data_IF_288382794395
#
_entry.id   IF_288382794395
#
_cell.length_a   1.000
_cell.length_b   1.000
_cell.length_c   1.000
_cell.angle_alpha   90.00
_cell.angle_beta   90.00
_cell.angle_gamma   90.00
#
_symmetry.space_group_name_H-M   'P 1'
#
loop_
_entity.id
_entity.type
_entity.pdbx_description
1 polymer ?
#
# COMPACT_ATOMS: atom_id res chain seq x y z
N UNK A 1 -15.54 -3.31 -10.12
CA UNK A 1 -14.25 -2.64 -9.44
C UNK A 1 -13.08 -3.59 -8.88
N UNK A 2 -11.79 -3.40 -8.65
CA UNK A 2 -11.03 -4.59 -8.38
C UNK A 2 -9.86 -3.72 -7.36
N UNK A 3 -9.42 -4.77 -6.80
CA UNK A 3 -8.84 -4.32 -5.45
C UNK A 3 -7.36 -5.46 -5.59
N UNK A 4 -6.52 -4.02 -5.57
CA UNK A 4 -5.10 -4.04 -5.63
C UNK A 4 -4.05 -4.11 -4.10
N UNK A 5 -3.77 -5.13 -4.34
CA UNK A 5 -2.49 -5.65 -2.96
C UNK A 5 -1.19 -4.98 -3.65
N UNK A 6 -0.88 -4.06 -2.65
CA UNK A 6 0.36 -3.17 -3.11
C UNK A 6 1.48 -3.52 -2.37
N UNK A 7 3.05 -4.05 -2.83
CA UNK A 7 3.83 -4.16 -1.45
C UNK A 7 4.46 -2.82 -1.46
N UNK A 8 4.97 -2.44 -0.35
CA UNK A 8 5.71 -1.44 -0.21
C UNK A 8 7.18 -1.01 -0.23
N UNK A 9 8.42 -2.23 0.44
CA UNK A 9 9.70 -1.91 0.66
C UNK A 9 9.93 -2.12 -1.55
N UNK A 10 10.71 -1.61 -2.25
CA UNK A 10 11.34 -1.53 -3.39
C UNK A 10 9.86 -1.33 -4.03
N UNK A 11 8.70 -1.19 -4.14
CA UNK A 11 7.23 -1.06 -4.73
C UNK A 11 6.92 0.27 -5.06
N UNK A 12 6.49 0.68 -3.79
CA UNK A 12 5.75 2.19 -3.31
C UNK A 12 7.20 3.43 -3.29
N UNK A 13 8.33 2.60 -2.39
CA UNK A 13 9.16 3.20 -1.86
C UNK A 13 10.67 2.87 -2.22
N UNK A 14 11.56 3.02 -2.39
CA UNK A 14 12.64 2.30 -2.68
C UNK A 14 13.45 2.90 -1.08
N UNK A 15 14.17 1.67 -0.56
CA UNK A 15 14.03 1.27 0.64
C UNK A 15 15.46 0.97 0.85
N UNK A 16 16.06 0.91 2.22
CA UNK A 16 17.51 0.51 2.55
C UNK A 16 16.77 -0.16 3.49
N UNK A 17 16.04 -1.39 3.97
CA UNK A 17 14.98 -1.79 5.14
C UNK A 17 15.94 -1.74 6.42
N UNK A 18 15.23 -0.66 7.23
CA UNK A 18 14.35 -0.08 7.55
C UNK A 18 14.08 1.20 7.01
N UNK A 19 15.02 2.00 6.67
CA UNK A 19 15.26 3.17 6.28
C UNK A 19 14.37 3.51 4.24
N UNK A 20 13.47 4.46 4.70
CA UNK A 20 12.89 4.82 3.48
C UNK A 20 13.78 6.06 2.89
N UNK A 21 13.93 5.46 1.50
CA UNK A 21 14.82 6.24 1.13
C UNK A 21 14.18 7.78 0.09
N UNK A 22 13.53 7.28 -0.70
CA UNK A 22 12.52 8.45 -1.76
C UNK A 22 11.41 7.38 -2.39
N UNK A 23 10.41 8.27 -2.80
CA UNK A 23 9.35 7.84 -3.68
C UNK A 23 9.57 6.70 -4.75
N UNK A 24 8.89 5.89 -4.97
CA UNK A 24 8.71 5.14 -6.82
C UNK A 24 7.78 6.15 -7.27
N UNK A 25 7.78 7.21 -7.76
CA UNK A 25 6.82 8.23 -8.31
C UNK A 25 5.77 7.31 -9.15
N UNK A 26 5.96 6.09 -10.10
CA UNK A 26 5.67 5.57 -11.12
C UNK A 26 4.50 4.82 -10.14
N UNK A 27 5.15 3.97 -9.26
CA UNK A 27 3.80 3.17 -8.06
C UNK A 27 2.87 4.38 -7.54
N UNK A 28 3.64 5.31 -6.80
CA UNK A 28 2.54 6.09 -6.03
C UNK A 28 1.39 6.63 -6.77
N UNK A 29 1.63 7.17 -8.65
CA UNK A 29 0.89 7.49 -9.25
C UNK A 29 -0.06 6.43 -9.76
N UNK A 30 0.32 5.14 -9.63
CA UNK A 30 -0.49 4.42 -10.16
C UNK A 30 -1.46 3.70 -8.96
N UNK A 31 -0.67 4.11 -7.73
CA UNK A 31 -2.12 3.61 -6.58
C UNK A 31 -3.08 4.70 -6.35
N UNK A 32 -2.51 5.52 -6.57
CA UNK A 32 -3.37 7.25 -6.26
C UNK A 32 -4.46 7.05 -7.29
N UNK A 33 -3.85 6.69 -8.55
CA UNK A 33 -4.93 6.48 -10.27
C UNK A 33 -6.00 5.57 -9.75
N UNK A 34 -5.37 4.28 -9.62
CA UNK A 34 -6.37 3.38 -9.37
C UNK A 34 -7.64 3.82 -8.12
N UNK A 35 -7.13 4.71 -7.58
CA UNK A 35 -8.10 4.44 -6.12
C UNK A 35 -8.72 5.74 -6.57
N UNK A 36 -8.58 6.57 -7.63
CA UNK A 36 -9.67 7.22 -7.88
C UNK A 36 -10.45 7.01 -9.12
N UNK A 37 -10.36 6.18 -9.62
CA UNK A 37 -10.98 5.36 -10.29
C UNK A 37 -12.22 4.30 -9.63
N UNK A 38 -12.17 4.20 -8.29
CA UNK A 38 -13.49 3.64 -7.44
C UNK A 38 -12.53 2.61 -6.81
N UNK A 39 -11.19 1.62 -7.63
CA UNK A 39 -10.96 0.64 -7.18
C UNK A 39 -10.24 0.46 -5.84
N UNK A 40 -10.28 -0.16 -4.66
CA UNK A 40 -9.60 -0.55 -3.77
C UNK A 40 -8.36 -0.72 -3.30
N UNK A 41 -7.12 -0.52 -2.10
CA UNK A 41 -5.93 -0.87 -2.53
C UNK A 41 -5.72 -1.10 -0.86
N UNK A 42 -5.19 -2.50 -0.89
CA UNK A 42 -4.44 -2.66 0.38
C UNK A 42 -2.61 -2.80 0.25
N UNK A 43 -2.31 -2.03 1.55
CA UNK A 43 -0.58 -2.44 1.42
C UNK A 43 -0.79 -3.63 2.04
N UNK A 44 -0.05 -4.04 1.41
CA UNK A 44 0.60 -5.65 1.75
C UNK A 44 2.11 -5.71 1.65
N UNK A 45 2.89 -6.23 2.94
CA UNK A 45 3.93 -5.53 3.55
C UNK A 45 4.52 -6.98 4.50
N UNK A 46 5.90 -7.13 4.81
CA UNK A 46 6.02 -7.79 5.71
C UNK A 46 6.89 -7.34 7.00
N UNK A 47 6.79 -5.80 6.80
CA UNK A 47 7.14 -4.87 8.18
C UNK A 47 5.88 -5.12 8.75
N UNK A 48 6.82 -5.04 10.34
CA UNK A 48 5.53 -4.84 11.75
C UNK A 48 6.25 -3.66 12.46
N UNK A 49 5.19 -3.87 13.57
CA UNK A 49 5.24 -2.69 14.67
C UNK A 49 5.73 -1.21 13.93
N UNK A 50 6.62 -0.43 14.54
CA UNK A 50 7.66 0.69 14.07
C UNK A 50 7.81 0.54 13.09
N UNK A 51 8.38 -0.51 12.09
CA UNK A 51 8.72 -0.65 10.90
C UNK A 51 7.04 -0.19 9.67
N UNK A 52 6.17 -1.05 10.52
CA UNK A 52 5.00 -0.81 9.49
C UNK A 52 4.55 0.60 9.60
N UNK A 53 4.32 1.09 10.71
CA UNK A 53 4.23 2.47 10.99
C UNK A 53 4.27 3.48 10.64
N UNK A 54 5.90 3.20 10.24
CA UNK A 54 6.52 4.69 9.79
C UNK A 54 6.07 3.94 7.99
N UNK A 55 5.93 3.31 7.42
CA UNK A 55 5.61 3.04 6.40
C UNK A 55 4.99 3.34 6.08
N UNK A 56 3.14 3.39 6.89
CA UNK A 56 1.58 3.90 6.68
C UNK A 56 1.49 5.14 6.68
N UNK A 57 2.69 6.20 7.42
CA UNK A 57 2.62 7.40 7.92
C UNK A 57 3.52 7.72 6.80
N UNK A 58 4.19 7.25 5.91
CA UNK A 58 4.91 7.78 4.94
C UNK A 58 4.05 8.23 3.69
N UNK A 59 3.08 6.83 3.48
CA UNK A 59 2.26 6.78 2.28
C UNK A 59 1.59 7.42 2.58
N UNK A 60 0.75 8.05 4.11
CA UNK A 60 -0.50 9.05 4.17
C UNK A 60 0.51 10.41 2.89
N UNK A 61 1.78 10.59 3.99
CA UNK A 61 2.78 11.87 3.41
C UNK A 61 2.64 12.10 1.74
N UNK A 62 2.78 10.98 1.11
CA UNK A 62 2.42 11.02 -0.12
C UNK A 62 1.20 10.92 -0.95
N UNK A 63 -0.05 11.26 -0.22
CA UNK A 63 -1.52 11.22 -0.78
C UNK A 63 -2.21 9.92 -0.75
N UNK A 64 -1.93 8.73 -0.29
CA UNK A 64 -2.30 7.25 -0.07
C UNK A 64 -3.12 6.75 0.52
N UNK A 65 -4.09 6.79 0.44
CA UNK A 65 -4.91 6.20 1.97
C UNK A 65 -5.59 4.94 1.34
N UNK A 66 -5.18 3.59 2.22
CA UNK A 66 -5.09 2.22 1.66
C UNK A 66 -6.94 2.00 2.93
N UNK A 67 -7.00 0.97 1.85
CA UNK A 67 -8.67 0.51 2.20
C UNK A 67 -8.39 -0.83 3.71
N UNK A 68 -7.45 -1.22 3.75
CA UNK A 68 -6.83 -2.03 4.43
C UNK A 68 -5.43 -2.26 4.59
N UNK A 69 -4.26 -2.85 5.32
CA UNK A 69 -3.51 -2.99 5.65
C UNK A 69 -3.36 -4.32 6.18
N UNK A 70 -2.47 -5.29 5.56
CA UNK A 70 -2.29 -6.65 5.91
C UNK A 70 -2.96 -7.44 6.40
N UNK A 71 -4.25 -6.96 5.58
CA UNK A 71 -5.63 -7.78 5.84
C UNK A 71 -6.62 -8.08 4.69
N UNK A 72 -7.15 -8.98 4.25
CA UNK A 72 -8.31 -9.15 3.29
C UNK A 72 -9.28 -8.37 3.25
N UNK A 73 -9.71 -7.87 2.42
CA UNK A 73 -11.00 -7.30 2.71
C UNK A 73 -12.26 -8.16 2.58
N UNK A 74 -13.56 -7.39 2.98
CA UNK A 74 -14.87 -8.90 2.95
C UNK A 74 -14.73 -9.53 1.29
N UNK A 75 -14.86 -8.38 0.47
CA UNK A 75 -15.18 -8.96 -0.54
C UNK A 75 -13.87 -10.23 -1.40
N UNK A 76 -12.71 -9.72 -0.58
CA UNK A 76 -11.71 -10.59 -1.19
C UNK A 76 -12.26 -12.19 -0.21
N UNK A 77 -12.76 -12.51 1.31
CA UNK A 77 -13.15 -13.19 2.35
C UNK A 77 -14.32 -13.86 0.98
N UNK A 78 -14.83 -13.47 0.30
CA UNK A 78 -15.89 -14.01 -0.33
C UNK A 78 -15.98 -14.60 -1.22
N UNK A 79 -14.54 -14.15 -2.23
CA UNK A 79 -14.13 -14.95 -3.19
C UNK A 79 -13.74 -16.21 -2.98
N UNK A 80 -12.48 -15.90 -1.83
CA UNK A 80 -11.84 -17.16 -1.77
C UNK A 80 -12.65 -18.28 -0.61
N UNK A 81 -13.55 -18.02 0.50
CA UNK A 81 -14.65 -18.61 1.32
C UNK A 81 -15.43 -19.59 0.07
#
# INVERSE_FOLDING_TARGET
MAIYAIDFDNTLAITRFPEIVAPNKKMVAFAKAVKAQGHQIILWTSRAGADLENAVEWCRLQGLVFDAVNEPLPEQIKRWG
#
